data_IF_197507651760
#
_entry.id   IF_197507651760
#
_cell.length_a   1.000
_cell.length_b   1.000
_cell.length_c   1.000
_cell.angle_alpha   90.00
_cell.angle_beta   90.00
_cell.angle_gamma   90.00
#
_symmetry.space_group_name_H-M   'P 1'
#
loop_
_entity.id
_entity.type
_entity.pdbx_description
1 polymer ?
#
# COMPACT_ATOMS: atom_id res chain seq x y z
N UNK A 1 0.88 -28.12 46.45
CA UNK A 1 -0.73 -28.56 45.92
C UNK A 1 -1.88 -27.79 46.53
N UNK A 2 -2.20 -26.92 45.98
CA UNK A 2 -2.35 -26.09 44.65
C UNK A 2 -3.08 -24.98 45.34
N UNK A 3 -2.73 -23.74 45.09
CA UNK A 3 -3.08 -22.44 45.09
C UNK A 3 -4.63 -22.04 44.48
N UNK A 4 -5.70 -21.37 44.47
CA UNK A 4 -6.11 -20.76 43.54
C UNK A 4 -7.30 -19.90 44.51
N UNK A 5 -7.38 -18.23 44.64
CA UNK A 5 -7.89 -17.92 45.53
C UNK A 5 -8.73 -17.07 44.11
N UNK A 6 -10.49 -16.89 44.10
CA UNK A 6 -11.01 -16.25 43.27
C UNK A 6 -10.81 -14.92 42.79
N UNK A 7 -11.24 -15.10 41.39
CA UNK A 7 -12.18 -14.49 40.29
C UNK A 7 -12.61 -12.75 41.32
N UNK A 8 -11.59 -11.67 40.42
CA UNK A 8 -11.79 -10.63 39.99
C UNK A 8 -12.69 -10.33 39.12
N UNK A 9 -13.18 -9.13 39.14
CA UNK A 9 -14.70 -8.09 38.30
C UNK A 9 -14.05 -8.12 37.02
N UNK A 10 -14.91 -7.62 35.82
CA UNK A 10 -14.50 -7.26 34.20
C UNK A 10 -14.12 -6.03 34.26
N UNK A 11 -12.84 -5.74 34.25
CA UNK A 11 -12.43 -4.41 33.90
C UNK A 11 -12.86 -3.57 32.50
N UNK A 12 -14.00 -2.62 32.26
CA UNK A 12 -14.04 -2.38 31.05
C UNK A 12 -13.09 -1.52 30.16
N UNK A 13 -12.76 -2.13 29.48
CA UNK A 13 -12.68 -2.00 27.71
C UNK A 13 -13.01 -0.23 27.55
N UNK A 14 -12.26 0.51 27.91
CA UNK A 14 -12.09 1.88 27.41
C UNK A 14 -11.85 2.01 25.74
N UNK A 15 -12.79 2.86 25.21
CA UNK A 15 -13.04 3.90 23.96
C UNK A 15 -11.97 3.43 23.06
N UNK A 16 -12.52 2.97 22.06
CA UNK A 16 -11.73 3.11 20.86
C UNK A 16 -12.07 4.64 20.23
N UNK A 17 -11.19 5.23 20.46
CA UNK A 17 -10.95 6.75 20.10
C UNK A 17 -10.52 6.53 18.33
N UNK A 18 -12.20 7.17 17.76
CA UNK A 18 -12.41 7.70 16.29
C UNK A 18 -11.14 7.76 15.35
N UNK A 19 -10.21 7.32 14.88
CA UNK A 19 -9.15 8.10 14.22
C UNK A 19 -9.79 7.86 12.79
N UNK A 20 -9.27 9.06 12.29
CA UNK A 20 -10.16 9.36 10.80
C UNK A 20 -9.05 8.58 9.82
N UNK A 21 -9.64 8.36 8.61
CA UNK A 21 -8.57 6.91 7.86
C UNK A 21 -7.49 7.54 7.03
N UNK A 22 -7.26 9.15 7.60
CA UNK A 22 -6.19 9.96 6.45
C UNK A 22 -4.54 9.65 7.43
N UNK A 23 -4.89 9.60 8.70
CA UNK A 23 -2.84 9.65 8.66
C UNK A 23 -2.51 8.23 9.56
N UNK A 24 -3.66 7.27 8.71
CA UNK A 24 -2.95 5.67 8.90
C UNK A 24 -1.24 5.54 8.39
N UNK A 25 -1.00 5.65 7.22
CA UNK A 25 0.23 5.80 6.34
C UNK A 25 1.13 6.52 6.74
N UNK A 26 1.05 7.61 7.81
CA UNK A 26 2.06 8.45 7.82
C UNK A 26 3.05 7.64 9.32
N UNK A 27 2.15 7.19 10.15
CA UNK A 27 3.33 6.82 11.25
C UNK A 27 3.65 5.08 11.38
N UNK A 28 3.66 4.47 10.34
CA UNK A 28 4.44 3.45 10.52
C UNK A 28 5.62 3.99 10.18
N UNK A 29 6.86 3.29 11.08
CA UNK A 29 7.86 3.18 10.99
C UNK A 29 8.11 2.19 10.64
N UNK A 30 8.62 1.26 9.81
CA UNK A 30 8.83 -0.02 9.39
C UNK A 30 9.52 -0.97 10.72
N UNK A 31 9.80 -0.17 12.04
CA UNK A 31 9.84 -0.75 13.21
C UNK A 31 9.23 -1.24 14.34
N UNK A 32 7.90 -1.15 14.13
CA UNK A 32 6.88 -1.36 15.19
C UNK A 32 6.60 -2.50 15.43
N UNK A 33 6.91 -2.67 16.79
CA UNK A 33 6.83 -4.15 17.41
C UNK A 33 5.90 -4.87 16.81
N UNK A 34 4.72 -4.06 16.95
CA UNK A 34 3.18 -4.48 16.68
C UNK A 34 3.39 -5.43 15.00
N UNK A 35 3.87 -4.72 14.66
CA UNK A 35 3.93 -5.75 13.37
C UNK A 35 4.22 -7.23 13.52
N UNK A 36 5.74 -6.96 14.20
CA UNK A 36 6.01 -8.45 14.61
C UNK A 36 5.05 -9.51 15.49
N UNK A 37 4.29 -8.46 16.42
CA UNK A 37 3.07 -9.43 16.92
C UNK A 37 1.85 -9.71 16.37
N UNK A 38 1.57 -8.87 15.53
CA UNK A 38 0.17 -8.73 14.52
C UNK A 38 0.84 -10.77 13.43
N UNK A 39 2.58 -10.88 12.73
CA UNK A 39 2.65 -11.91 12.35
C UNK A 39 2.99 -13.00 13.08
N UNK A 40 3.23 -13.00 14.47
CA UNK A 40 3.77 -13.82 15.15
C UNK A 40 2.29 -14.62 15.89
N UNK A 41 1.69 -13.86 16.09
CA UNK A 41 0.25 -14.45 16.53
C UNK A 41 -0.59 -14.85 15.37
N UNK A 42 -0.10 -14.21 13.63
CA UNK A 42 -1.10 -15.02 13.11
C UNK A 42 -0.06 -16.11 12.33
N UNK A 43 0.94 -16.15 12.05
CA UNK A 43 1.93 -17.66 12.49
C UNK A 43 1.30 -18.98 12.88
N UNK A 44 0.77 -18.23 13.90
CA UNK A 44 0.00 -19.54 14.68
C UNK A 44 -1.23 -19.91 14.32
N UNK A 45 -2.34 -18.89 13.85
CA UNK A 45 -3.81 -18.93 13.24
C UNK A 45 -4.14 -19.35 11.63
N UNK A 46 -2.91 -18.76 10.81
CA UNK A 46 -3.11 -19.55 9.71
C UNK A 46 -2.97 -21.02 9.51
N UNK A 47 -3.70 -21.74 9.99
CA UNK A 47 -4.30 -23.01 9.98
C UNK A 47 -5.31 -22.91 8.95
N UNK A 48 -5.51 -23.67 7.78
CA UNK A 48 -5.88 -23.44 6.58
C UNK A 48 -8.10 -23.68 6.67
N UNK A 49 -8.44 -22.91 8.14
CA UNK A 49 -9.59 -22.99 8.07
C UNK A 49 -10.19 -21.37 9.06
N UNK A 50 -9.36 -20.60 8.43
CA UNK A 50 -10.20 -19.17 9.52
C UNK A 50 -10.51 -18.84 7.76
N UNK A 51 -12.14 -18.23 7.46
CA UNK A 51 -12.36 -18.05 6.17
C UNK A 51 -11.95 -16.28 6.61
N UNK A 52 -11.26 -16.34 6.25
CA UNK A 52 -10.52 -14.90 5.99
C UNK A 52 -11.61 -13.71 5.41
N UNK A 53 -12.12 -12.87 6.04
CA UNK A 53 -13.65 -11.74 5.45
C UNK A 53 -12.45 -10.74 4.30
N UNK A 54 -12.16 -11.46 2.92
CA UNK A 54 -11.02 -10.75 2.23
C UNK A 54 -11.25 -9.50 1.85
N UNK A 55 -12.46 -8.60 1.87
CA UNK A 55 -12.83 -7.44 1.74
C UNK A 55 -12.72 -6.66 2.66
N UNK A 56 -12.82 -7.17 4.11
CA UNK A 56 -12.45 -6.16 5.18
C UNK A 56 -11.09 -6.20 5.70
N UNK A 57 -10.16 -6.79 4.94
CA UNK A 57 -8.78 -7.16 5.55
C UNK A 57 -8.36 -6.27 4.24
N UNK A 58 -8.83 -6.07 3.65
CA UNK A 58 -8.68 -4.72 2.30
C UNK A 58 -9.06 -3.49 3.08
N UNK A 59 -10.32 -3.23 3.38
CA UNK A 59 -10.59 -2.05 3.73
C UNK A 59 -10.02 -1.40 5.07
N UNK A 60 -9.52 -2.71 6.16
CA UNK A 60 -9.04 -1.83 7.91
C UNK A 60 -7.14 -1.83 7.06
N UNK A 61 -7.03 -2.03 5.74
CA UNK A 61 -5.85 -1.33 4.97
C UNK A 61 -4.76 -2.59 5.62
N UNK A 62 -5.10 -3.68 5.91
CA UNK A 62 -4.05 -4.98 6.58
C UNK A 62 -3.33 -5.53 5.52
N UNK A 63 -3.86 -5.60 4.35
CA UNK A 63 -3.23 -5.94 3.02
C UNK A 63 -1.93 -4.89 2.61
N UNK A 64 -2.13 -3.23 2.80
CA UNK A 64 -1.16 -2.63 2.54
C UNK A 64 0.00 -2.74 3.89
N UNK A 65 -0.45 -3.46 4.77
CA UNK A 65 0.70 -3.13 5.95
C UNK A 65 1.52 -4.75 5.33
N UNK A 66 0.91 -5.85 5.51
CA UNK A 66 1.96 -7.09 4.88
C UNK A 66 2.61 -6.65 3.32
N UNK A 67 2.22 -5.70 2.84
CA UNK A 67 2.78 -5.10 1.21
C UNK A 67 4.27 -4.05 1.97
N UNK A 68 3.74 -3.17 3.04
CA UNK A 68 4.88 -2.65 3.39
C UNK A 68 6.22 -3.26 4.23
N UNK A 69 5.78 -4.37 4.53
CA UNK A 69 6.43 -5.01 5.42
C UNK A 69 7.66 -5.94 4.11
N UNK A 70 7.17 -5.99 2.83
CA UNK A 70 7.91 -6.13 1.84
C UNK A 70 8.73 -5.28 1.66
N UNK A 71 8.87 -4.15 2.30
CA UNK A 71 10.43 -3.40 2.21
C UNK A 71 11.11 -3.19 3.02
N UNK A 72 10.94 -4.25 4.49
CA UNK A 72 11.91 -4.27 5.26
C UNK A 72 13.44 -4.69 5.26
N UNK A 73 14.02 -4.22 6.10
CA UNK A 73 15.61 -4.86 5.50
C UNK A 73 15.64 -6.70 6.64
N UNK A 74 14.80 -6.23 7.19
CA UNK A 74 15.17 -7.89 8.01
C UNK A 74 14.27 -9.21 6.81
N UNK A 75 15.53 -10.26 6.32
CA UNK A 75 14.37 -10.89 5.59
C UNK A 75 13.59 -12.03 6.03
N UNK A 76 13.78 -12.22 7.55
CA UNK A 76 12.56 -13.21 8.09
C UNK A 76 11.13 -12.34 8.18
N UNK A 77 11.03 -10.80 8.32
CA UNK A 77 9.99 -9.94 7.88
C UNK A 77 9.26 -9.97 6.49
N UNK A 78 10.48 -9.70 5.27
CA UNK A 78 10.02 -10.03 4.23
C UNK A 78 9.40 -11.90 4.04
N UNK A 79 10.27 -12.12 4.47
CA UNK A 79 9.67 -14.07 3.92
C UNK A 79 7.81 -14.40 4.81
N UNK A 80 7.86 -13.37 6.03
CA UNK A 80 6.05 -13.78 6.75
C UNK A 80 5.39 -12.56 6.15
N UNK A 81 5.93 -11.74 5.52
CA UNK A 81 4.70 -10.97 4.26
C UNK A 81 4.50 -11.78 3.39
N UNK A 82 5.48 -12.42 2.64
CA UNK A 82 5.40 -13.15 1.88
C UNK A 82 4.56 -14.39 1.90
N UNK A 83 4.70 -15.01 2.54
CA UNK A 83 3.76 -16.11 3.13
C UNK A 83 2.15 -15.26 3.79
N UNK A 84 2.00 -14.53 4.40
CA UNK A 84 0.89 -13.92 4.29
C UNK A 84 0.01 -13.49 3.02
N UNK A 85 1.09 -12.96 1.94
CA UNK A 85 0.55 -12.57 0.68
C UNK A 85 0.14 -14.01 -0.07
N UNK A 86 1.14 -14.97 0.05
CA UNK A 86 0.42 -16.16 -0.98
C UNK A 86 -0.97 -16.27 -0.08
N UNK A 87 -0.87 -16.62 1.07
CA UNK A 87 -2.29 -16.99 2.14
C UNK A 87 -3.54 -16.35 1.48
N UNK A 88 -3.16 -14.88 1.35
CA UNK A 88 -4.56 -14.48 1.44
C UNK A 88 -4.99 -14.44 -0.47
N UNK A 89 -3.97 -14.68 -0.90
CA UNK A 89 -4.01 -15.04 -2.83
C UNK A 89 -4.99 -16.05 -2.90
N UNK A 90 -4.71 -17.64 -1.54
CA UNK A 90 -5.26 -18.69 -1.99
C UNK A 90 -6.96 -18.42 -0.95
N UNK A 91 -7.10 -17.84 -0.35
CA UNK A 91 -8.76 -17.56 0.22
C UNK A 91 -9.05 -16.71 -0.36
N UNK A 92 -8.34 -15.05 -1.21
CA UNK A 92 -8.99 -14.90 -2.41
C UNK A 92 -9.77 -14.93 -3.78
N UNK A 93 -9.31 -16.55 -3.76
CA UNK A 93 -9.82 -17.76 -4.88
C UNK A 93 -11.02 -18.09 -4.97
N UNK A 94 -11.50 -18.20 -3.19
CA UNK A 94 -12.22 -18.87 -2.35
C UNK A 94 -13.74 -18.02 -2.57
N UNK A 95 -13.11 -16.51 -2.05
CA UNK A 95 -14.36 -15.28 -1.64
C UNK A 95 -15.04 -15.03 -2.71
N UNK A 96 -16.14 -14.40 -2.57
CA UNK A 96 -17.09 -13.50 -3.29
C UNK A 96 -17.85 -12.48 -3.04
N UNK A 97 -17.30 -11.76 -3.85
CA UNK A 97 -17.12 -10.44 -4.14
C UNK A 97 -17.39 -9.63 -4.96
N UNK A 98 -17.23 -8.48 -5.70
CA UNK A 98 -17.56 -7.70 -6.87
C UNK A 98 -15.85 -7.26 -7.53
N UNK A 99 -15.18 -6.86 -6.56
CA UNK A 99 -13.57 -6.11 -6.72
C UNK A 99 -12.47 -7.72 -6.32
N UNK A 100 -13.66 -8.61 -6.40
CA UNK A 100 -12.26 -9.64 -6.32
C UNK A 100 -11.43 -10.11 -7.68
N UNK A 101 -12.05 -10.08 -9.01
CA UNK A 101 -11.23 -10.72 -9.90
C UNK A 101 -10.05 -8.89 -10.26
N UNK A 102 -10.29 -8.27 -9.98
CA UNK A 102 -9.16 -6.94 -9.94
C UNK A 102 -8.34 -7.01 -8.44
N UNK A 103 -8.59 -7.15 -7.37
CA UNK A 103 -7.57 -7.52 -6.55
C UNK A 103 -7.01 -8.89 -6.75
N UNK A 104 -7.27 -9.79 -7.68
CA UNK A 104 -6.27 -11.32 -7.83
C UNK A 104 -5.41 -10.47 -9.17
N UNK A 105 -6.04 -9.59 -9.95
CA UNK A 105 -5.04 -9.09 -10.89
C UNK A 105 -4.06 -8.44 -10.53
N UNK A 106 -3.98 -7.42 -9.33
CA UNK A 106 -2.84 -6.98 -8.58
C UNK A 106 -2.24 -7.43 -8.10
N UNK A 107 -2.74 -9.05 -7.19
CA UNK A 107 -1.68 -9.75 -7.00
C UNK A 107 -0.75 -10.56 -7.82
N UNK A 108 -1.43 -10.92 -8.98
CA UNK A 108 -0.99 -11.15 -10.34
C UNK A 108 0.02 -10.59 -10.69
N UNK A 109 -0.21 -9.34 -10.83
CA UNK A 109 0.44 -8.33 -11.35
C UNK A 109 1.88 -8.15 -10.83
N UNK A 110 2.04 -8.17 -9.03
CA UNK A 110 2.50 -7.97 -8.12
C UNK A 110 3.48 -9.63 -8.03
N UNK A 111 3.21 -10.53 -8.28
CA UNK A 111 3.40 -11.85 -8.65
C UNK A 111 4.30 -12.02 -9.69
N UNK A 112 3.94 -11.64 -10.66
CA UNK A 112 4.80 -11.48 -11.96
C UNK A 112 5.99 -11.15 -12.19
N UNK A 113 6.07 -9.59 -11.36
CA UNK A 113 6.83 -8.53 -11.14
C UNK A 113 8.27 -8.89 -10.23
N UNK A 114 8.11 -10.14 -9.64
CA UNK A 114 8.73 -11.02 -8.51
C UNK A 114 9.95 -11.72 -9.67
N UNK A 115 11.07 -11.67 -9.55
CA UNK A 115 12.29 -12.01 -10.14
C UNK A 115 13.20 -13.40 -9.30
N UNK A 116 13.12 -12.61 -8.26
CA UNK A 116 13.44 -13.89 -7.37
C UNK A 116 13.49 -14.04 -5.82
N UNK A 117 13.38 -14.70 -5.00
CA UNK A 117 12.83 -15.20 -3.83
C UNK A 117 13.24 -14.36 -2.65
N UNK A 118 12.49 -13.71 -2.06
CA UNK A 118 12.65 -12.90 -1.28
C UNK A 118 12.97 -11.08 -1.36
N UNK A 119 12.89 -11.47 -2.36
CA UNK A 119 13.24 -9.59 -3.12
C UNK A 119 12.64 -8.93 -2.07
N UNK A 120 13.45 -8.00 -2.14
CA UNK A 120 12.96 -6.87 -1.03
C UNK A 120 12.51 -5.63 -2.32
N UNK A 121 11.26 -4.96 -1.47
CA UNK A 121 10.43 -4.17 -2.43
C UNK A 121 11.04 -2.69 -1.97
N UNK A 122 10.84 -1.78 -3.00
CA UNK A 122 11.03 0.20 -2.70
C UNK A 122 9.83 0.34 -1.87
N UNK A 123 10.16 1.03 -1.09
CA UNK A 123 8.92 1.68 -0.14
C UNK A 123 7.74 2.35 -0.84
N UNK A 124 8.45 3.09 -1.54
CA UNK A 124 7.27 3.88 -2.93
C UNK A 124 6.95 2.56 -3.74
N UNK A 125 6.78 1.45 -3.94
CA UNK A 125 6.24 0.54 -4.44
C UNK A 125 5.12 -0.35 -3.80
N UNK A 126 5.46 -0.30 -2.35
CA UNK A 126 4.97 -0.94 -1.32
C UNK A 126 3.47 -0.23 -1.14
N UNK A 127 4.23 1.02 -1.19
CA UNK A 127 2.92 2.12 -1.02
C UNK A 127 1.67 2.33 -1.77
N UNK A 128 2.40 2.02 -3.33
CA UNK A 128 1.66 1.86 -4.21
C UNK A 128 0.49 0.44 -4.71
N UNK A 129 1.18 -0.43 -4.07
CA UNK A 129 0.19 -1.27 -4.36
C UNK A 129 -0.81 -1.29 -3.18
N UNK A 130 -0.63 -0.62 -2.31
CA UNK A 130 -1.51 -0.43 -1.10
C UNK A 130 -2.53 0.66 -0.98
N UNK A 131 -2.29 1.71 -2.23
CA UNK A 131 -3.05 2.43 -2.26
C UNK A 131 -4.22 2.18 -3.68
N UNK A 132 -3.51 1.24 -4.05
CA UNK A 132 -4.54 0.43 -5.74
C UNK A 132 -5.22 -0.27 -4.96
N UNK A 133 -4.85 -1.24 -3.71
CA UNK A 133 -6.16 -2.24 -3.43
C UNK A 133 -6.57 -1.70 -2.29
N UNK A 134 -6.85 -0.30 -2.33
CA UNK A 134 -7.29 0.80 -1.51
C UNK A 134 -8.69 1.40 -2.02
N UNK A 135 -7.81 1.56 -3.59
CA UNK A 135 -8.92 2.11 -4.89
C UNK A 135 -9.70 0.92 -5.57
N UNK A 136 -9.52 -0.30 -5.37
CA UNK A 136 -9.93 -1.10 -6.26
C UNK A 136 -11.48 -1.53 -5.22
N UNK A 137 -11.48 -1.13 -3.95
CA UNK A 137 -12.60 -1.04 -3.27
C UNK A 137 -13.72 -0.06 -3.34
N UNK A 138 -13.00 1.12 -4.31
CA UNK A 138 -13.99 2.26 -4.39
C UNK A 138 -14.24 2.48 -5.86
N UNK A 139 -15.22 1.97 -6.22
CA UNK A 139 -15.30 2.17 -7.91
C UNK A 139 -15.76 3.24 -8.19
N UNK A 140 -16.48 4.18 -7.60
CA UNK A 140 -17.18 5.14 -7.77
C UNK A 140 -15.92 6.74 -7.58
N UNK A 141 -14.90 6.21 -7.48
CA UNK A 141 -14.30 7.54 -7.56
C UNK A 141 -13.17 7.45 -8.87
N UNK A 142 -12.76 8.68 -9.28
CA UNK A 142 -12.40 8.24 -10.72
C UNK A 142 -10.88 8.11 -10.52
N UNK A 143 -9.86 8.03 -9.88
CA UNK A 143 -8.67 7.20 -9.69
C UNK A 143 -8.74 6.15 -9.55
N UNK A 144 -9.90 4.82 -9.34
CA UNK A 144 -10.47 4.07 -9.58
C UNK A 144 -9.78 3.75 -11.23
N UNK A 145 -10.93 4.44 -12.19
CA UNK A 145 -10.72 4.22 -13.62
C UNK A 145 -9.14 4.07 -14.13
N UNK A 146 -8.31 5.01 -13.61
CA UNK A 146 -7.01 5.29 -13.91
C UNK A 146 -6.20 4.08 -13.37
N UNK A 147 -6.57 3.44 -12.06
CA UNK A 147 -5.56 2.37 -11.56
C UNK A 147 -6.13 1.29 -12.32
N UNK A 148 -7.43 0.95 -12.45
CA UNK A 148 -7.94 0.20 -13.66
C UNK A 148 -7.40 -0.26 -14.93
N UNK A 149 -7.51 0.81 -15.62
CA UNK A 149 -7.19 1.06 -17.08
C UNK A 149 -5.15 1.25 -17.44
N UNK A 150 -5.09 1.53 -15.99
CA UNK A 150 -3.53 1.23 -15.71
C UNK A 150 -3.05 -0.24 -15.53
N UNK A 151 -3.41 -1.31 -14.54
CA UNK A 151 -3.36 -2.45 -14.26
C UNK A 151 -3.85 -3.21 -15.28
N UNK A 152 -4.73 -3.27 -16.24
CA UNK A 152 -5.37 -3.71 -17.28
C UNK A 152 -4.45 -3.70 -18.39
N UNK A 153 -3.74 -2.78 -18.85
CA UNK A 153 -2.81 -2.44 -20.02
C UNK A 153 -1.46 -3.20 -19.18
N UNK A 154 -1.05 -2.97 -18.75
CA UNK A 154 0.02 -4.11 -17.44
C UNK A 154 0.32 -5.71 -16.98
N UNK A 155 0.85 -6.30 -17.84
CA UNK A 155 0.47 -7.86 -17.22
C UNK A 155 1.56 -8.20 -16.18
N UNK A 156 2.44 -7.14 -16.05
CA UNK A 156 2.97 -7.24 -14.54
C UNK A 156 3.17 -5.60 -14.01
N UNK A 157 3.93 -5.76 -12.79
CA UNK A 157 4.27 -4.10 -12.05
C UNK A 157 5.67 -4.43 -12.43
N UNK A 158 6.25 -3.51 -13.03
CA UNK A 158 7.83 -3.36 -13.16
C UNK A 158 8.31 -2.71 -11.87
N UNK A 159 8.91 -3.69 -10.60
CA UNK A 159 9.83 -3.50 -9.89
C UNK A 159 10.93 -2.46 -9.85
N UNK A 160 11.35 -1.97 -10.76
CA UNK A 160 12.28 -0.60 -10.70
C UNK A 160 11.94 1.01 -11.27
N UNK A 161 10.41 0.59 -11.39
CA UNK A 161 9.97 1.88 -11.99
C UNK A 161 8.76 2.37 -10.95
N UNK A 162 8.21 3.73 -10.30
CA UNK A 162 6.78 4.06 -10.08
C UNK A 162 6.32 3.54 -11.39
N UNK A 163 4.77 2.84 -10.92
CA UNK A 163 4.00 2.75 -11.97
C UNK A 163 3.63 3.92 -11.91
N UNK A 164 2.54 3.98 -13.47
CA UNK A 164 1.93 4.97 -13.96
C UNK A 164 2.32 6.18 -13.90
N UNK A 165 3.22 6.62 -13.24
CA UNK A 165 3.88 8.24 -12.73
C UNK A 165 3.55 9.10 -14.46
N UNK A 166 4.16 8.80 -15.42
CA UNK A 166 3.86 9.63 -16.72
C UNK A 166 2.35 9.51 -17.12
N UNK A 167 2.12 8.79 -16.72
CA UNK A 167 0.69 8.77 -17.48
C UNK A 167 -0.49 9.20 -16.68
N UNK A 168 -0.64 9.43 -15.25
CA UNK A 168 -1.31 9.78 -14.50
C UNK A 168 -0.76 11.45 -14.61
N UNK A 169 0.51 11.94 -14.66
CA UNK A 169 1.51 13.33 -14.43
C UNK A 169 0.91 13.91 -16.18
N UNK A 170 1.53 13.31 -17.22
CA UNK A 170 0.61 14.06 -18.15
C UNK A 170 -0.70 13.60 -18.51
N UNK A 171 -1.59 13.30 -18.00
CA UNK A 171 -3.08 13.33 -18.20
C UNK A 171 -3.28 14.29 -18.96
N UNK A 172 -4.59 14.10 -19.87
CA UNK A 172 -5.41 15.25 -20.35
C UNK A 172 -6.78 15.54 -19.97
N UNK A 173 -7.20 14.89 -19.22
CA UNK A 173 -8.71 14.43 -18.86
C UNK A 173 -8.90 15.51 -17.90
N UNK A 174 -10.29 15.59 -18.07
CA UNK A 174 -10.88 16.70 -17.18
C UNK A 174 -11.16 16.62 -15.28
N UNK A 175 -10.50 15.63 -15.32
CA UNK A 175 -9.70 15.38 -13.66
C UNK A 175 -8.43 15.37 -13.57
N UNK A 176 -7.50 15.96 -14.72
CA UNK A 176 -6.38 15.89 -15.00
C UNK A 176 -5.57 16.30 -13.05
N UNK A 177 -6.11 17.66 -12.60
CA UNK A 177 -5.46 18.07 -11.21
C UNK A 177 -5.82 16.84 -10.63
N UNK A 178 -6.73 16.34 -10.13
CA UNK A 178 -7.16 15.28 -8.89
C UNK A 178 -5.87 14.07 -9.42
N UNK A 179 -6.13 13.51 -10.79
CA UNK A 179 -4.86 12.48 -10.84
C UNK A 179 -2.99 13.15 -10.77
N UNK A 180 -3.04 14.42 -11.18
CA UNK A 180 -1.32 14.90 -10.75
C UNK A 180 -1.53 14.86 -8.76
N UNK A 181 -2.66 15.46 -8.61
CA UNK A 181 -2.26 15.77 -6.99
C UNK A 181 -2.09 14.39 -6.67
N UNK A 182 -2.63 12.94 -6.95
CA UNK A 182 -2.47 11.96 -6.46
C UNK A 182 -1.31 11.33 -6.81
N UNK A 183 -0.76 11.59 -7.58
CA UNK A 183 0.51 10.87 -7.82
C UNK A 183 2.15 11.97 -7.28
N UNK A 184 1.97 13.55 -7.46
CA UNK A 184 2.36 13.57 -6.48
C UNK A 184 2.41 13.62 -4.50
N UNK A 185 1.05 13.40 -4.24
CA UNK A 185 1.33 12.75 -2.89
C UNK A 185 1.89 11.57 -2.77
N UNK A 186 1.62 10.64 -3.76
CA UNK A 186 1.93 9.28 -3.83
C UNK A 186 3.92 9.14 -3.51
N UNK A 187 4.52 10.18 -4.28
CA UNK A 187 6.00 10.80 -4.37
C UNK A 187 6.39 11.13 -3.42
N UNK A 188 6.00 11.96 -2.42
CA UNK A 188 6.53 12.58 -1.27
C UNK A 188 6.06 11.87 -0.42
N UNK A 189 5.06 10.56 -0.04
CA UNK A 189 4.76 9.84 1.25
C UNK A 189 5.88 8.76 0.79
N UNK A 190 5.99 8.18 -0.64
CA UNK A 190 6.87 7.21 -0.91
C UNK A 190 8.18 7.37 -0.70
N UNK A 191 8.93 8.62 -0.67
CA UNK A 191 10.03 8.73 -0.51
C UNK A 191 10.84 8.27 0.67
N UNK A 192 11.21 7.49 1.27
CA UNK A 192 11.56 7.26 2.55
C UNK A 192 13.22 6.65 2.78
N UNK A 193 13.44 6.19 2.04
CA UNK A 193 14.56 5.25 2.10
C UNK A 193 15.69 5.90 0.68
N UNK A 194 17.11 5.70 0.39
CA UNK A 194 17.58 5.72 -0.54
C UNK A 194 17.49 5.13 -1.70
N UNK A 195 17.15 3.84 -1.63
CA UNK A 195 16.31 3.08 -2.92
C UNK A 195 14.99 3.39 -3.49
N UNK A 196 14.34 4.30 -2.45
CA UNK A 196 12.89 5.20 -3.28
C UNK A 196 13.53 6.33 -3.94
N UNK A 197 14.76 6.99 -3.96
CA UNK A 197 15.32 8.19 -4.36
C UNK A 197 16.18 7.80 -5.52
N UNK A 198 17.15 6.57 -5.23
CA UNK A 198 17.27 6.14 -6.69
C UNK A 198 16.55 5.48 -7.81
N UNK A 199 15.32 5.13 -7.35
CA UNK A 199 14.53 4.46 -8.39
C UNK A 199 14.02 5.49 -8.93
N UNK A 200 13.53 6.59 -8.13
CA UNK A 200 12.72 7.86 -8.53
C UNK A 200 14.07 8.72 -9.60
N UNK A 201 15.31 9.14 -9.67
CA UNK A 201 16.12 9.68 -10.11
C UNK A 201 16.37 8.68 -11.23
N UNK A 202 16.57 7.28 -11.31
CA UNK A 202 16.56 6.39 -12.46
C UNK A 202 15.68 6.65 -13.80
N UNK A 203 13.80 7.14 -13.21
CA UNK A 203 13.06 7.76 -14.24
C UNK A 203 13.40 8.97 -14.29
N UNK A 204 14.13 9.71 -13.64
CA UNK A 204 13.98 11.27 -13.90
C UNK A 204 12.77 11.86 -13.37
N UNK A 205 12.02 11.38 -12.01
CA UNK A 205 10.74 12.14 -11.50
C UNK A 205 11.13 13.76 -10.92
N UNK A 206 12.26 13.29 -10.81
CA UNK A 206 12.87 14.97 -9.94
C UNK A 206 12.57 15.99 -11.52
N UNK A 207 13.41 15.72 -12.06
CA UNK A 207 13.53 16.52 -13.09
C UNK A 207 12.64 16.98 -13.81
N UNK A 208 11.49 16.09 -13.94
CA UNK A 208 10.09 16.29 -14.16
C UNK A 208 9.18 17.12 -13.48
N UNK A 209 9.41 16.85 -12.21
CA UNK A 209 8.40 17.56 -11.39
C UNK A 209 9.21 18.70 -11.01
N UNK A 210 10.51 19.21 -11.06
CA UNK A 210 11.19 20.91 -10.73
C UNK A 210 11.24 21.07 -11.83
N UNK A 211 10.89 20.86 -13.33
CA UNK A 211 10.37 21.66 -14.64
C UNK A 211 9.38 21.77 -14.77
N UNK A 212 7.98 20.99 -14.23
CA UNK A 212 6.61 20.90 -13.78
C UNK A 212 6.44 22.44 -13.17
N UNK A 213 7.00 22.71 -11.88
CA UNK A 213 6.62 23.58 -11.00
C UNK A 213 7.37 25.32 -11.44
N UNK A 214 8.34 25.12 -12.65
CA UNK A 214 8.79 26.20 -13.04
C UNK A 214 8.14 26.73 -14.25
N UNK A 215 6.96 25.76 -14.72
CA UNK A 215 6.37 26.11 -15.57
C UNK A 215 4.63 26.97 -15.39
N UNK A 216 4.45 28.19 -16.23
CA UNK A 216 3.19 28.80 -15.90
C UNK A 216 2.12 27.94 -15.80
N UNK A 217 1.82 26.37 -16.18
CA UNK A 217 0.63 25.92 -15.78
C UNK A 217 0.93 24.83 -15.03
N UNK A 218 1.74 25.68 -13.72
CA UNK A 218 1.07 25.39 -12.31
C UNK A 218 0.16 25.55 -11.58
N UNK A 219 -1.19 25.02 -11.80
CA UNK A 219 -1.89 25.83 -10.52
C UNK A 219 -1.61 26.13 -9.25
N UNK A 220 -1.95 27.10 -8.64
CA UNK A 220 -1.49 27.40 -7.23
C UNK A 220 -1.64 26.34 -6.39
N UNK A 221 -2.63 25.34 -6.09
CA UNK A 221 -2.78 24.04 -5.70
C UNK A 221 -1.46 23.22 -5.44
N UNK A 222 -1.18 23.01 -6.54
CA UNK A 222 0.16 22.17 -6.67
C UNK A 222 1.20 22.50 -6.02
N UNK A 223 1.18 24.09 -6.11
CA UNK A 223 3.01 24.39 -5.36
C UNK A 223 2.09 24.44 -3.70
N UNK A 224 1.21 24.50 -3.15
CA UNK A 224 1.14 24.23 -2.12
C UNK A 224 1.18 23.29 -1.15
N UNK A 225 0.47 22.05 -1.69
CA UNK A 225 1.22 20.70 -1.00
C UNK A 225 2.48 20.22 -1.16
N UNK A 226 3.02 20.98 -2.59
CA UNK A 226 4.63 20.75 -2.60
C UNK A 226 5.25 21.41 -1.27
N UNK A 227 5.22 22.52 -1.02
CA UNK A 227 5.16 23.40 -0.36
C UNK A 227 5.57 23.06 1.55
N UNK A 228 4.38 22.70 1.40
CA UNK A 228 4.40 22.12 3.05
C UNK A 228 4.44 21.03 3.67
N UNK A 229 5.31 20.19 2.80
CA UNK A 229 5.71 18.58 3.06
C UNK A 229 7.40 18.68 2.58
N UNK A 230 7.66 19.80 2.22
CA UNK A 230 9.73 19.66 1.95
C UNK A 230 9.85 20.95 3.46
N UNK A 231 9.39 21.18 4.39
CA UNK A 231 10.20 21.95 5.34
C UNK A 231 10.05 20.67 6.51
#
# INVERSE_FOLDING_TARGET
MDSCPQRGSPETLGGFGTTTPRNFLLTFSVTDKKIHEYFCSTQGTFVAECVVACHKFVEVNALGLTVAALSSYDSNMRAAAYFVLASFRGHLEGARFRERSQLLYLLDAVQNGIRQPNLRFTFSLTLYVARVAQQILKPEEHMYIKVNRFLLSHQYLDLRKVPGFFQLFYSFDFEYKTEREWILRFLGEGLRDKHCYELYDYQRIFQVVLSFFNSPLCDEGSQTVAAERLR
#
